data_IF_217108871561
#
_entry.id   IF_217108871561
#
_cell.length_a   1.000
_cell.length_b   1.000
_cell.length_c   1.000
_cell.angle_alpha   90.00
_cell.angle_beta   90.00
_cell.angle_gamma   90.00
#
_symmetry.space_group_name_H-M   'P 1'
#
loop_
_entity.id
_entity.type
_entity.pdbx_description
1 polymer ?
#
# COMPACT_ATOMS: atom_id res chain seq x y z
N UNK A 1 31.07 12.93 -30.82
CA UNK A 1 30.73 11.06 -29.91
C UNK A 1 30.49 10.65 -28.97
N UNK A 2 29.53 9.86 -28.62
CA UNK A 2 28.79 9.27 -27.67
C UNK A 2 29.90 8.22 -26.75
N UNK A 3 30.72 9.13 -25.30
CA UNK A 3 31.14 8.26 -24.48
C UNK A 3 30.47 7.53 -23.71
N UNK A 4 29.22 6.78 -24.28
CA UNK A 4 28.69 5.43 -24.09
C UNK A 4 30.14 4.57 -23.57
N UNK A 5 30.25 4.64 -21.52
CA UNK A 5 31.04 3.85 -21.33
C UNK A 5 30.34 2.56 -21.18
N UNK A 6 30.07 1.66 -21.45
CA UNK A 6 29.29 0.21 -21.45
C UNK A 6 30.66 -0.60 -21.36
N UNK A 7 30.87 -1.53 -20.14
CA UNK A 7 31.84 -2.35 -20.28
C UNK A 7 31.25 -3.57 -21.57
N UNK A 8 31.80 -3.74 -22.52
CA UNK A 8 32.13 -5.22 -23.36
C UNK A 8 31.69 -6.44 -22.63
N UNK A 9 30.99 -6.78 -22.21
CA UNK A 9 30.63 -7.98 -22.05
C UNK A 9 31.47 -9.14 -22.38
N UNK A 10 31.94 -9.02 -23.60
CA UNK A 10 32.80 -10.20 -24.53
C UNK A 10 34.08 -10.25 -24.03
N UNK A 11 34.68 -9.38 -23.28
CA UNK A 11 36.21 -9.10 -23.30
C UNK A 11 36.21 -9.16 -21.49
N UNK A 12 35.55 -9.82 -20.46
CA UNK A 12 35.62 -10.02 -19.51
C UNK A 12 36.02 -11.21 -19.02
N UNK A 13 37.43 -10.83 -18.38
CA UNK A 13 38.08 -12.50 -17.90
C UNK A 13 37.17 -13.35 -16.84
N UNK A 14 37.44 -14.52 -16.66
CA UNK A 14 36.33 -15.28 -16.15
C UNK A 14 36.28 -14.63 -14.15
N UNK A 15 36.99 -14.07 -13.48
CA UNK A 15 36.91 -13.24 -12.57
C UNK A 15 35.33 -12.45 -12.60
N UNK A 16 35.57 -11.43 -13.36
CA UNK A 16 35.02 -10.19 -13.95
C UNK A 16 33.17 -10.51 -14.25
N UNK A 17 33.38 -12.22 -14.96
CA UNK A 17 32.03 -12.97 -15.25
C UNK A 17 31.62 -13.73 -13.92
N UNK A 18 32.20 -13.73 -13.28
CA UNK A 18 31.85 -14.28 -12.16
C UNK A 18 31.07 -12.83 -11.00
N UNK A 19 31.98 -11.95 -11.00
CA UNK A 19 31.57 -10.79 -9.86
C UNK A 19 30.04 -10.50 -10.65
N UNK A 20 29.94 -10.19 -12.34
CA UNK A 20 29.25 -9.63 -12.66
C UNK A 20 27.94 -10.48 -12.61
N UNK A 21 27.88 -11.83 -12.51
CA UNK A 21 26.98 -13.27 -12.33
C UNK A 21 26.51 -12.52 -10.78
N UNK A 22 27.38 -12.66 -10.28
CA UNK A 22 27.46 -12.53 -8.34
C UNK A 22 26.35 -10.92 -8.20
N UNK A 23 26.55 -9.95 -8.83
CA UNK A 23 25.79 -8.17 -9.03
C UNK A 23 24.58 -8.92 -9.02
N UNK A 24 24.56 -9.38 -10.92
CA UNK A 24 22.90 -10.00 -11.03
C UNK A 24 22.24 -10.22 -10.34
N UNK A 25 22.61 -11.58 -9.14
CA UNK A 25 21.82 -12.34 -8.36
C UNK A 25 21.57 -11.55 -6.89
N UNK A 26 22.41 -10.40 -6.73
CA UNK A 26 22.20 -9.24 -5.15
C UNK A 26 21.23 -8.50 -5.59
N UNK A 27 21.12 -7.97 -6.99
CA UNK A 27 20.12 -7.23 -7.75
C UNK A 27 19.02 -7.69 -7.81
N UNK A 28 18.77 -8.85 -8.26
CA UNK A 28 17.69 -9.26 -8.37
C UNK A 28 16.85 -10.06 -6.87
N UNK A 29 17.77 -10.06 -5.78
CA UNK A 29 17.28 -10.00 -4.53
C UNK A 29 16.99 -8.74 -3.70
N UNK A 30 17.26 -8.06 -4.50
CA UNK A 30 16.90 -6.77 -3.57
C UNK A 30 15.83 -6.06 -4.51
N UNK A 31 15.08 -6.60 -5.56
CA UNK A 31 14.41 -6.27 -6.69
C UNK A 31 13.40 -5.60 -6.20
N UNK A 32 13.01 -4.04 -6.35
CA UNK A 32 11.36 -3.73 -5.77
C UNK A 32 10.25 -4.22 -6.48
N UNK A 33 9.47 -4.60 -5.57
CA UNK A 33 8.20 -5.09 -5.65
C UNK A 33 7.22 -4.75 -5.23
N UNK A 34 6.42 -3.68 -6.33
CA UNK A 34 5.20 -2.99 -6.23
C UNK A 34 3.70 -3.85 -5.47
N UNK A 35 3.45 -3.13 -4.79
CA UNK A 35 2.05 -3.71 -4.48
C UNK A 35 1.21 -3.63 -5.94
N UNK A 36 0.08 -4.45 -5.95
CA UNK A 36 -0.81 -5.01 -7.12
C UNK A 36 -2.19 -4.85 -6.37
N UNK A 37 -2.47 -5.76 -5.41
CA UNK A 37 -3.73 -5.47 -5.16
C UNK A 37 -3.99 -5.22 -3.69
N UNK A 38 -4.73 -4.59 -3.02
CA UNK A 38 -5.14 -4.48 -1.71
C UNK A 38 -6.89 -4.86 -1.39
N UNK A 39 -7.01 -5.81 -0.25
CA UNK A 39 -8.45 -6.63 -0.32
C UNK A 39 -8.29 -6.47 1.16
N UNK A 40 -9.34 -5.75 2.15
CA UNK A 40 -9.92 -5.70 3.06
C UNK A 40 -10.67 -7.07 3.42
N UNK A 41 -10.37 -7.84 4.14
CA UNK A 41 -11.03 -9.44 4.26
C UNK A 41 -11.40 -9.63 5.93
N UNK A 42 -11.32 -8.67 7.21
CA UNK A 42 -12.17 -8.94 8.15
C UNK A 42 -12.37 -7.67 8.27
N UNK A 43 -14.00 -7.30 8.59
CA UNK A 43 -14.43 -5.98 9.49
C UNK A 43 -15.65 -6.75 10.21
N UNK A 44 -14.86 -6.41 11.59
CA UNK A 44 -15.62 -7.10 12.74
C UNK A 44 -16.94 -5.61 12.79
N UNK A 45 -18.21 -6.67 12.45
CA UNK A 45 -19.22 -5.77 12.19
C UNK A 45 -20.15 -6.80 12.69
N UNK A 46 -21.19 -6.48 14.06
CA UNK A 46 -21.82 -5.24 14.44
C UNK A 46 -20.98 -4.50 15.20
N UNK A 47 -20.37 -3.16 14.73
CA UNK A 47 -19.60 -2.37 16.14
C UNK A 47 -20.99 -1.76 16.50
N UNK A 48 -20.67 -1.55 18.24
CA UNK A 48 -21.46 -1.00 19.00
C UNK A 48 -21.17 0.56 19.17
N UNK A 49 -22.12 1.68 19.03
CA UNK A 49 -21.38 2.64 19.59
C UNK A 49 -20.36 2.83 20.99
N UNK A 50 -19.12 3.36 20.77
CA UNK A 50 -18.15 3.56 21.81
C UNK A 50 -17.12 2.44 21.82
N UNK A 51 -17.71 1.20 21.37
CA UNK A 51 -16.62 0.32 20.67
C UNK A 51 -15.16 0.06 19.43
N UNK A 52 -14.71 -0.24 20.18
CA UNK A 52 -13.33 -0.21 18.94
C UNK A 52 -13.51 -1.80 18.06
N UNK A 53 -13.17 -1.92 16.97
CA UNK A 53 -13.50 -2.74 16.13
C UNK A 53 -11.85 -2.61 15.07
N UNK A 54 -11.39 -4.09 15.05
CA UNK A 54 -10.24 -4.26 14.10
C UNK A 54 -10.73 -4.27 12.47
N UNK A 55 -9.58 -3.66 12.06
CA UNK A 55 -10.13 -4.09 10.01
C UNK A 55 -8.89 -5.09 9.75
N UNK A 56 -8.84 -5.70 9.08
CA UNK A 56 -7.35 -6.45 8.32
C UNK A 56 -7.63 -6.25 7.00
N UNK A 57 -6.60 -5.80 6.53
CA UNK A 57 -6.03 -5.66 5.46
C UNK A 57 -5.25 -6.74 5.03
N UNK A 58 -5.17 -6.99 3.56
CA UNK A 58 -4.05 -7.98 2.92
C UNK A 58 -3.58 -6.92 1.77
N UNK A 59 -2.13 -6.86 1.48
CA UNK A 59 -1.48 -6.49 0.53
C UNK A 59 -1.40 -7.88 -0.36
N UNK A 60 -1.43 -7.60 -1.49
CA UNK A 60 -0.78 -8.92 -2.20
C UNK A 60 0.31 -7.89 -3.63
N UNK A 61 1.69 -8.46 -4.31
CA UNK A 61 1.89 -10.08 -3.42
C UNK A 61 2.45 -9.42 -1.93
N UNK A 62 2.41 -10.90 -1.18
CA UNK A 62 2.68 -10.24 0.22
C UNK A 62 4.00 -10.04 0.66
N UNK A 63 5.03 -10.22 -1.05
CA UNK A 63 6.71 -9.65 -0.43
C UNK A 63 6.65 -7.88 -1.10
N UNK A 64 5.54 -7.65 -0.89
CA UNK A 64 5.74 -6.22 -1.37
C UNK A 64 6.50 -5.34 -0.30
N UNK A 65 7.25 -4.62 -0.68
CA UNK A 65 8.14 -3.76 0.10
C UNK A 65 7.41 -2.76 1.09
N UNK A 66 6.53 -2.09 0.27
CA UNK A 66 5.70 -0.96 0.81
C UNK A 66 4.02 -1.59 1.44
N UNK A 67 4.40 -2.06 2.56
CA UNK A 67 3.04 -2.42 2.38
C UNK A 67 1.95 -1.67 3.31
N UNK A 68 2.52 -0.61 3.62
CA UNK A 68 1.75 0.27 4.16
C UNK A 68 0.12 0.45 3.44
N UNK A 69 -1.09 0.70 4.23
CA UNK A 69 -2.35 0.86 4.47
C UNK A 69 -2.47 1.66 5.05
N UNK A 70 -3.05 2.90 4.08
CA UNK A 70 -3.95 4.20 4.75
C UNK A 70 -5.24 3.78 4.92
N UNK A 71 -5.59 4.46 6.20
CA UNK A 71 -7.23 4.25 5.74
C UNK A 71 -7.92 5.34 6.33
N UNK A 72 -8.98 5.85 5.50
CA UNK A 72 -9.92 7.18 5.69
C UNK A 72 -11.43 6.56 5.94
N UNK A 73 -11.99 7.45 6.44
CA UNK A 73 -13.41 7.37 7.25
C UNK A 73 -13.81 8.39 6.32
N UNK A 74 -15.05 8.03 5.50
CA UNK A 74 -15.73 9.20 4.75
C UNK A 74 -17.01 9.77 5.99
N UNK A 75 -17.07 9.51 7.27
CA UNK A 75 -17.85 9.96 8.40
C UNK A 75 -17.23 10.22 9.58
N UNK A 76 -16.12 10.51 10.26
CA UNK A 76 -15.66 10.55 11.24
C UNK A 76 -16.47 10.79 12.63
N UNK A 77 -17.13 11.71 12.87
CA UNK A 77 -17.92 11.86 13.25
C UNK A 77 -19.24 10.59 13.96
N UNK A 78 -19.34 9.30 12.85
CA UNK A 78 -20.09 8.25 13.12
C UNK A 78 -18.96 7.26 13.32
N UNK A 79 -18.05 7.08 13.04
CA UNK A 79 -16.70 6.28 12.71
C UNK A 79 -15.44 6.73 12.40
N UNK A 80 -14.25 7.14 13.43
CA UNK A 80 -13.36 7.18 12.55
C UNK A 80 -11.82 6.29 12.67
N UNK A 81 -11.71 5.56 11.81
CA UNK A 81 -10.33 4.47 11.43
C UNK A 81 -9.16 5.47 11.89
N UNK A 82 -8.20 4.62 12.37
CA UNK A 82 -6.58 4.82 12.77
C UNK A 82 -5.78 4.55 12.13
N UNK A 83 -4.72 4.88 11.91
CA UNK A 83 -3.76 4.30 11.53
C UNK A 83 -3.43 2.63 11.27
N UNK A 84 -3.58 2.25 12.23
CA UNK A 84 -3.25 0.84 12.96
C UNK A 84 -4.62 0.03 11.89
N UNK A 85 -5.33 0.33 11.57
CA UNK A 85 -6.84 0.41 11.28
C UNK A 85 -7.89 -0.54 12.05
N UNK A 86 -7.87 0.13 13.21
CA UNK A 86 -8.61 0.04 14.36
C UNK A 86 -9.82 1.61 14.20
N UNK A 87 -11.21 0.53 13.79
CA UNK A 87 -12.24 1.64 14.20
C UNK A 87 -12.64 2.18 15.39
N UNK A 88 -13.21 3.21 15.76
CA UNK A 88 -13.65 3.46 16.97
C UNK A 88 -14.92 4.08 15.96
N UNK A 89 -16.03 3.60 16.51
CA UNK A 89 -17.90 3.84 16.94
C UNK A 89 -17.74 4.61 17.28
N UNK A 90 -18.61 6.30 17.18
CA UNK A 90 -18.69 7.41 18.28
C UNK A 90 -20.28 7.21 18.21
N UNK A 91 -21.14 6.78 17.15
CA UNK A 91 -22.73 7.21 17.14
C UNK A 91 -23.14 5.85 16.01
N UNK A 92 -24.57 5.52 16.29
CA UNK A 92 -25.10 4.61 15.34
C UNK A 92 -25.58 5.47 13.58
N UNK A 93 -25.21 4.29 13.07
CA UNK A 93 -25.00 4.96 11.60
C UNK A 93 -24.31 4.03 10.49
N UNK A 94 -24.60 4.19 8.82
CA UNK A 94 -23.77 3.45 8.31
C UNK A 94 -22.81 4.54 8.00
N UNK A 95 -21.13 3.75 7.96
CA UNK A 95 -19.87 4.27 7.28
C UNK A 95 -19.19 3.78 6.72
N UNK A 96 -19.10 4.49 5.24
CA UNK A 96 -17.80 3.87 4.04
C UNK A 96 -16.21 4.10 4.94
N UNK A 97 -15.93 3.18 5.02
CA UNK A 97 -14.01 3.16 5.34
C UNK A 97 -13.07 3.08 3.92
N UNK A 98 -12.96 3.80 3.17
CA UNK A 98 -11.61 3.08 2.07
C UNK A 98 -10.27 3.12 2.78
N UNK A 99 -9.78 1.92 2.44
CA UNK A 99 -8.19 1.44 2.42
C UNK A 99 -7.58 1.77 1.09
N UNK A 100 -6.34 2.47 1.70
CA UNK A 100 -5.42 2.68 0.11
C UNK A 100 -3.89 1.81 0.46
N UNK A 101 -3.41 1.78 -0.40
CA UNK A 101 -2.27 1.50 -0.74
C UNK A 101 -1.16 2.55 -0.63
N UNK A 102 -0.12 2.75 0.23
CA UNK A 102 0.82 3.54 0.22
C UNK A 102 1.90 3.70 -0.67
N UNK A 103 1.75 2.36 -1.60
CA UNK A 103 2.82 2.22 -2.48
C UNK A 103 2.64 3.08 -3.46
N UNK A 104 1.47 3.74 -3.91
CA UNK A 104 0.82 4.08 -5.16
C UNK A 104 0.41 5.39 -4.44
N UNK A 105 0.33 5.65 -3.38
CA UNK A 105 0.51 7.06 -2.79
C UNK A 105 1.77 7.99 -3.45
N UNK A 106 1.43 8.62 -4.58
CA UNK A 106 2.30 9.58 -5.11
C UNK A 106 2.44 10.54 -5.06
N UNK A 107 3.02 11.28 -4.26
CA UNK A 107 2.95 12.71 -4.33
C UNK A 107 2.22 13.54 -5.56
N UNK A 108 1.26 13.90 -5.81
CA UNK A 108 0.83 14.35 -6.79
C UNK A 108 1.70 16.06 -7.15
N UNK A 109 2.58 16.35 -7.99
CA UNK A 109 2.90 17.71 -7.98
C UNK A 109 1.86 18.43 -9.01
N UNK A 110 0.66 18.04 -9.30
CA UNK A 110 0.09 19.25 -9.78
C UNK A 110 -1.01 19.55 -8.84
N UNK A 111 -0.50 21.22 -9.03
CA UNK A 111 -1.40 22.09 -8.14
C UNK A 111 -2.58 22.14 -8.21
N UNK A 112 -3.42 21.15 -8.00
CA UNK A 112 -5.07 20.98 -8.19
C UNK A 112 -5.15 20.00 -6.66
N UNK A 113 -6.62 20.48 -6.30
CA UNK A 113 -6.63 20.30 -4.59
C UNK A 113 -7.30 19.04 -4.25
N UNK A 114 -6.60 18.08 -5.04
CA UNK A 114 -6.29 16.56 -4.45
C UNK A 114 -5.03 16.15 -4.73
N UNK A 115 -4.39 16.15 -3.56
CA UNK A 115 -2.76 15.49 -2.91
C UNK A 115 -2.28 14.11 -3.53
N UNK A 116 -3.41 13.41 -4.08
CA UNK A 116 -3.11 12.02 -4.05
C UNK A 116 -3.66 11.62 -5.45
N UNK A 117 -2.90 10.70 -6.50
CA UNK A 117 -3.67 9.98 -7.16
C UNK A 117 -4.88 8.83 -6.74
N UNK A 118 -6.10 8.86 -6.75
CA UNK A 118 -6.90 7.58 -6.28
C UNK A 118 -6.82 6.51 -7.35
N UNK A 119 -6.27 6.84 -8.23
CA UNK A 119 -6.32 5.65 -9.41
C UNK A 119 -6.04 4.31 -8.90
N UNK A 120 -4.69 4.39 -7.96
CA UNK A 120 -4.19 3.16 -7.44
C UNK A 120 -4.91 2.08 -6.51
N UNK A 121 -5.05 1.27 -5.73
CA UNK A 121 -4.78 0.24 -5.41
C UNK A 121 -5.83 0.56 -4.24
N UNK A 122 -6.55 0.57 -4.20
CA UNK A 122 -7.89 1.11 -3.16
C UNK A 122 -8.80 -0.28 -2.65
N UNK A 123 -9.46 -0.42 -1.24
CA UNK A 123 -10.51 -1.14 -1.06
C UNK A 123 -11.40 -0.46 -0.37
N UNK A 124 -12.82 -0.57 -0.64
CA UNK A 124 -13.92 0.02 -0.23
C UNK A 124 -14.59 -0.81 0.85
N UNK A 125 -15.24 -0.75 2.45
CA UNK A 125 -16.05 -1.75 2.79
C UNK A 125 -16.95 -0.59 4.01
N UNK A 126 -18.15 -0.89 3.76
CA UNK A 126 -19.61 -0.36 4.55
C UNK A 126 -19.19 -0.92 5.84
N UNK A 127 -19.49 -0.04 6.56
CA UNK A 127 -19.62 -0.82 8.20
C UNK A 127 -20.94 -0.01 8.90
N UNK A 128 -22.22 -0.72 9.59
CA UNK A 128 -22.91 -0.35 10.13
C UNK A 128 -22.96 -0.71 11.53
N UNK A 129 -23.38 0.11 11.98
CA UNK A 129 -23.06 0.63 13.63
C UNK A 129 -24.84 0.74 14.04
N UNK A 130 -25.02 -0.44 14.72
CA UNK A 130 -26.48 -0.50 15.41
C UNK A 130 -26.03 -0.29 16.87
N UNK A 131 -27.46 0.20 17.34
CA UNK A 131 -27.87 0.55 18.71
C UNK A 131 -27.52 -0.38 19.73
#
# INVERSE_FOLDING_TARGET
MLCDAGLDLNALNAEQQEAYARLGRVLDQHKYVPVERLQIIKCEVPVRPGRKSRLSCKVYPSNAMRNGVIWESTDPEIAAVDKFGVLHAHQPGKVKVNAYSWDDAKPSAKNEGETYLRDGIQSSVTVAIEE
#
